data_IF_322848236169
#
_entry.id   IF_322848236169
#
_cell.length_a   1.000
_cell.length_b   1.000
_cell.length_c   1.000
_cell.angle_alpha   90.00
_cell.angle_beta   90.00
_cell.angle_gamma   90.00
#
_symmetry.space_group_name_H-M   'P 1'
#
loop_
_entity.id
_entity.type
_entity.pdbx_description
1 polymer ?
#
# COMPACT_ATOMS: atom_id res chain seq x y z
N UNK A 1 14.85 -4.01 13.56
CA UNK A 1 13.44 -4.73 13.09
C UNK A 1 12.43 -3.76 12.46
N UNK A 2 13.17 -3.89 10.75
CA UNK A 2 12.18 -3.56 9.77
C UNK A 2 10.68 -3.92 9.68
N UNK A 3 9.85 -2.80 8.66
CA UNK A 3 8.91 -3.43 8.26
C UNK A 3 8.71 -4.64 7.45
N UNK A 4 8.02 -5.17 6.95
CA UNK A 4 7.20 -5.80 5.70
C UNK A 4 6.19 -5.33 4.66
N UNK A 5 6.75 -4.65 3.89
CA UNK A 5 6.19 -3.49 2.90
C UNK A 5 5.26 -4.22 1.82
N UNK A 6 4.35 -4.05 1.74
CA UNK A 6 3.65 -4.09 0.13
C UNK A 6 2.93 -3.13 -0.70
N UNK A 7 3.72 -2.70 -1.70
CA UNK A 7 3.09 -1.85 -2.81
C UNK A 7 2.21 -2.51 -4.33
N UNK A 8 1.13 -1.96 -3.85
CA UNK A 8 0.15 -2.55 -5.08
C UNK A 8 -0.07 -1.51 -5.73
N UNK A 9 0.09 -1.96 -7.14
CA UNK A 9 0.16 -1.30 -8.15
C UNK A 9 1.46 -0.66 -8.60
N UNK A 10 2.60 -1.55 -8.36
CA UNK A 10 4.15 -1.75 -8.02
C UNK A 10 4.14 -1.01 -9.75
N UNK A 11 3.42 -1.87 -11.12
CA UNK A 11 3.89 -1.21 -12.33
C UNK A 11 3.50 -0.03 -12.68
N UNK A 12 2.91 0.75 -12.39
CA UNK A 12 1.89 1.75 -12.37
C UNK A 12 3.17 3.54 -12.02
N UNK A 13 2.58 4.36 -12.61
CA UNK A 13 3.47 5.57 -12.07
C UNK A 13 3.35 5.99 -10.72
N UNK A 14 2.53 5.69 -10.11
CA UNK A 14 2.18 6.00 -8.07
C UNK A 14 3.02 5.23 -7.95
N UNK A 15 2.80 3.39 -7.96
CA UNK A 15 3.45 2.47 -7.59
C UNK A 15 5.16 2.41 -7.61
N UNK A 16 5.31 3.00 -8.45
CA UNK A 16 6.97 2.97 -9.00
C UNK A 16 7.71 4.02 -8.04
N UNK A 17 6.89 5.76 -8.09
CA UNK A 17 7.38 6.57 -7.42
C UNK A 17 6.89 6.44 -5.89
N UNK A 18 5.72 5.54 -5.35
CA UNK A 18 6.35 4.91 -3.83
C UNK A 18 7.50 3.89 -3.41
N UNK A 19 7.79 3.07 -4.30
CA UNK A 19 9.47 2.34 -4.45
C UNK A 19 9.78 3.42 -4.35
N UNK A 20 10.48 4.21 -5.41
CA UNK A 20 11.61 5.36 -5.22
C UNK A 20 11.68 6.08 -3.98
N UNK A 21 10.54 6.55 -3.37
CA UNK A 21 10.45 7.29 -2.39
C UNK A 21 10.88 6.69 -1.41
N UNK A 22 10.29 5.25 -1.26
CA UNK A 22 11.04 4.28 0.18
C UNK A 22 12.17 3.77 0.40
N UNK A 23 13.02 3.36 -1.07
CA UNK A 23 14.44 3.19 -0.87
C UNK A 23 14.86 4.85 -0.59
N UNK A 24 14.83 5.87 -1.22
CA UNK A 24 15.07 7.44 -1.19
C UNK A 24 15.74 7.66 0.21
N UNK A 25 14.53 7.44 1.38
CA UNK A 25 14.44 7.79 2.22
C UNK A 25 14.60 6.63 2.80
N UNK A 26 15.32 5.75 2.58
CA UNK A 26 16.08 5.02 3.50
C UNK A 26 14.96 3.98 4.27
N UNK A 27 13.72 3.77 4.10
CA UNK A 27 12.80 3.51 5.05
C UNK A 27 13.13 1.92 5.23
N UNK A 28 12.86 1.65 6.63
CA UNK A 28 13.27 0.29 7.62
C UNK A 28 12.46 -0.79 6.52
N UNK A 29 12.61 -1.23 5.66
CA UNK A 29 11.82 -1.99 4.90
C UNK A 29 12.86 -3.45 5.47
N UNK A 30 12.46 -4.55 5.98
CA UNK A 30 13.06 -6.14 5.82
C UNK A 30 12.84 -6.64 4.78
N UNK A 31 11.38 -6.62 4.33
CA UNK A 31 10.68 -7.55 3.27
C UNK A 31 9.78 -6.36 2.37
N UNK A 32 10.07 -6.62 0.99
CA UNK A 32 8.85 -5.98 0.13
C UNK A 32 8.09 -6.43 -0.91
N UNK A 33 7.12 -6.73 -0.93
CA UNK A 33 6.39 -7.56 -1.78
C UNK A 33 6.01 -6.22 -2.92
N UNK A 34 6.08 -6.07 -4.40
CA UNK A 34 5.70 -5.50 -5.21
C UNK A 34 4.22 -6.48 -5.76
N UNK A 35 3.07 -5.73 -5.56
CA UNK A 35 2.13 -6.36 -6.36
C UNK A 35 1.73 -5.71 -7.66
N UNK A 36 0.97 -6.79 -8.87
CA UNK A 36 0.70 -5.98 -9.95
C UNK A 36 -0.96 -6.55 -9.99
N UNK A 37 -1.51 -6.55 -11.08
CA UNK A 37 -2.82 -7.19 -11.45
C UNK A 37 -1.68 -8.11 -12.10
N UNK A 38 -2.56 -9.54 -12.98
CA UNK A 38 -1.97 -10.86 -13.56
C UNK A 38 -1.26 -10.14 -14.95
N UNK A 39 -1.98 -9.22 -15.77
CA UNK A 39 -1.69 -8.33 -16.34
C UNK A 39 -0.54 -8.11 -16.88
N UNK A 40 0.82 -7.94 -15.45
CA UNK A 40 1.83 -7.53 -15.39
C UNK A 40 2.63 -8.17 -14.37
N UNK A 41 1.92 -9.79 -14.57
CA UNK A 41 3.01 -10.34 -13.24
C UNK A 41 4.44 -10.83 -13.95
N UNK A 42 5.56 -10.74 -13.00
CA UNK A 42 6.71 -10.91 -13.01
C UNK A 42 7.63 -9.75 -14.53
N UNK A 43 6.79 -8.62 -14.45
CA UNK A 43 7.23 -7.45 -14.45
C UNK A 43 8.31 -6.90 -13.78
N UNK A 44 9.18 -6.72 -14.17
CA UNK A 44 10.67 -6.21 -13.35
C UNK A 44 10.36 -4.49 -12.82
N UNK A 45 10.52 -4.42 -11.39
CA UNK A 45 10.43 -2.96 -10.71
C UNK A 45 12.00 -2.44 -10.14
N UNK A 46 11.94 -1.34 -10.13
CA UNK A 46 13.25 -1.17 -8.97
C UNK A 46 12.80 -0.84 -7.65
N UNK A 47 13.95 -1.33 -6.66
CA UNK A 47 13.60 -0.52 -5.74
C UNK A 47 15.29 -0.04 -4.97
N UNK A 48 15.43 0.95 -5.27
CA UNK A 48 16.79 1.50 -4.91
C UNK A 48 17.78 0.43 -6.00
N UNK A 49 19.16 0.07 -5.26
CA UNK A 49 19.73 -0.65 -6.10
C UNK A 49 19.53 -2.71 -6.64
N UNK A 50 18.13 -2.67 -6.35
CA UNK A 50 17.41 -3.87 -5.89
C UNK A 50 16.19 -3.86 -7.38
N UNK A 51 16.33 -5.05 -8.28
CA UNK A 51 15.13 -5.28 -9.42
C UNK A 51 14.22 -6.46 -8.22
N UNK A 52 12.87 -5.91 -8.46
CA UNK A 52 11.91 -6.80 -7.83
C UNK A 52 11.49 -7.44 -8.74
N UNK A 53 10.29 -8.84 -8.78
CA UNK A 53 9.34 -9.19 -10.07
C UNK A 53 8.07 -8.61 -9.31
N UNK A 54 6.81 -8.44 -9.68
CA UNK A 54 5.51 -8.24 -9.68
C UNK A 54 5.49 -9.59 -9.49
N UNK A 55 4.43 -9.86 -8.40
CA UNK A 55 3.59 -10.83 -7.94
C UNK A 55 2.28 -10.43 -8.20
N UNK A 56 0.91 -11.17 -8.61
CA UNK A 56 -0.16 -10.94 -8.67
C UNK A 56 -0.83 -10.88 -7.27
N UNK A 57 -1.78 -9.74 -7.82
CA UNK A 57 -2.40 -9.55 -6.45
C UNK A 57 -3.40 -10.26 -5.74
N UNK A 58 -4.05 -10.92 -7.24
CA UNK A 58 -5.27 -11.99 -6.70
C UNK A 58 -4.43 -13.37 -5.71
N UNK A 59 -5.26 -14.06 -5.11
CA UNK A 59 -4.87 -14.80 -3.94
C UNK A 59 -3.67 -14.02 -3.49
N UNK A 60 -2.96 -13.17 -3.11
CA UNK A 60 -2.35 -12.72 -2.69
C UNK A 60 -2.32 -12.69 -0.79
N UNK A 61 -1.15 -13.27 -0.04
CA UNK A 61 -1.72 -13.47 1.28
C UNK A 61 -1.30 -12.27 2.05
N UNK A 62 -1.86 -11.45 2.40
CA UNK A 62 -1.34 -10.30 3.53
C UNK A 62 -0.75 -10.45 5.09
N UNK A 63 -0.97 -11.97 5.60
CA UNK A 63 -0.67 -11.95 6.72
C UNK A 63 0.82 -12.11 6.88
N UNK A 64 1.02 -11.13 8.05
CA UNK A 64 2.31 -10.97 8.86
C UNK A 64 2.56 -10.10 8.32
N UNK A 65 2.15 -9.45 7.08
CA UNK A 65 2.64 -7.54 6.18
C UNK A 65 2.19 -6.92 7.38
N UNK A 66 3.18 -5.69 7.75
CA UNK A 66 3.05 -4.75 8.60
C UNK A 66 1.72 -3.76 7.88
N UNK A 67 2.44 -3.28 6.43
CA UNK A 67 1.55 -2.15 5.82
C UNK A 67 1.74 -2.32 4.33
N UNK A 68 0.41 -2.17 3.26
CA UNK A 68 0.30 -2.19 2.20
C UNK A 68 -0.41 -0.63 1.42
N UNK A 69 0.50 -0.26 0.98
CA UNK A 69 0.38 1.14 -0.31
C UNK A 69 -0.10 0.53 -1.47
N UNK A 70 -1.25 1.05 -1.46
CA UNK A 70 -2.37 1.17 -2.49
C UNK A 70 -2.36 1.94 -3.97
N UNK A 71 -2.17 1.56 -4.44
CA UNK A 71 -2.31 2.79 -5.73
C UNK A 71 -2.78 1.85 -6.83
N UNK A 72 -3.93 1.20 -6.80
CA UNK A 72 -4.64 0.13 -7.72
C UNK A 72 -6.11 0.75 -8.32
N UNK A 73 -6.27 1.95 -7.81
CA UNK A 73 -7.59 2.58 -8.19
C UNK A 73 -8.81 1.99 -7.49
N UNK A 74 -9.75 3.08 -7.15
CA UNK A 74 -10.92 2.66 -6.40
C UNK A 74 -11.70 1.34 -6.71
N UNK A 75 -11.78 1.16 -7.98
CA UNK A 75 -12.55 -0.46 -8.21
C UNK A 75 -11.45 -1.62 -7.45
N UNK A 76 -10.47 -1.76 -7.78
CA UNK A 76 -9.63 -2.61 -6.95
C UNK A 76 -9.36 -2.62 -5.44
N UNK A 77 -9.29 -1.35 -5.29
CA UNK A 77 -9.21 -1.14 -3.80
C UNK A 77 -10.50 -1.66 -2.67
N UNK A 78 -11.68 -1.68 -3.38
CA UNK A 78 -12.93 -1.68 -2.72
C UNK A 78 -12.84 -3.32 -3.01
N UNK A 79 -12.18 -4.07 -3.52
CA UNK A 79 -12.18 -5.49 -3.46
C UNK A 79 -10.99 -5.93 -2.36
N UNK A 80 -9.65 -5.84 -2.48
CA UNK A 80 -8.70 -5.77 -2.06
C UNK A 80 -7.92 -5.16 -0.57
N UNK A 81 -8.48 -3.97 -0.31
CA UNK A 81 -8.49 -3.54 0.46
C UNK A 81 -9.19 -3.84 2.24
N UNK A 82 -10.29 -4.20 1.99
CA UNK A 82 -10.77 -5.04 3.24
C UNK A 82 -10.39 -6.72 3.07
N UNK A 83 -9.79 -7.18 2.29
CA UNK A 83 -8.77 -8.44 2.27
C UNK A 83 -7.72 -8.04 3.31
N UNK A 84 -7.03 -6.90 2.79
CA UNK A 84 -5.84 -6.68 3.50
C UNK A 84 -5.54 -6.30 5.01
N UNK A 85 -6.82 -5.73 4.60
CA UNK A 85 -7.04 -5.18 6.37
C UNK A 85 -7.46 -5.99 7.17
N UNK A 86 -8.32 -7.18 6.96
CA UNK A 86 -8.95 -8.18 7.36
C UNK A 86 -7.71 -9.38 8.09
N UNK A 87 -6.69 -9.53 7.45
CA UNK A 87 -5.51 -10.45 7.65
C UNK A 87 -4.51 -9.61 8.30
N UNK A 88 -5.07 -8.39 9.02
CA UNK A 88 -3.79 -7.53 10.00
C UNK A 88 -3.19 -6.65 9.40
N UNK A 89 -3.10 -6.59 7.93
CA UNK A 89 -2.19 -5.61 7.33
C UNK A 89 -2.58 -4.35 6.84
N UNK A 90 -2.28 -3.00 7.89
CA UNK A 90 -2.21 -1.76 7.20
C UNK A 90 -2.80 -1.12 5.85
N UNK A 91 -3.96 -0.57 5.49
CA UNK A 91 -3.59 -0.23 4.07
C UNK A 91 -3.68 1.17 4.22
N UNK A 92 -2.80 1.58 3.37
CA UNK A 92 -2.43 3.28 3.00
C UNK A 92 -3.26 3.27 1.44
N UNK A 93 -4.26 3.78 1.63
CA UNK A 93 -5.23 3.76 0.01
C UNK A 93 -4.71 5.28 -0.65
N UNK A 94 -4.30 4.97 -1.78
CA UNK A 94 -3.88 6.44 -2.59
C UNK A 94 -5.69 6.65 -3.71
N UNK A 95 -6.28 5.80 -3.37
CA UNK A 95 -7.81 5.96 -4.17
C UNK A 95 -8.55 7.33 -3.71
N UNK A 96 -9.61 7.91 -4.13
CA UNK A 96 -10.79 8.39 -3.54
C UNK A 96 -11.47 7.69 -3.03
N UNK A 97 -11.91 6.14 -2.93
CA UNK A 97 -12.69 5.51 -1.99
C UNK A 97 -13.01 5.71 -0.65
N UNK A 98 -12.13 5.80 -0.04
CA UNK A 98 -12.41 6.23 1.40
C UNK A 98 -11.92 7.18 2.36
N UNK A 99 -11.80 8.32 1.39
CA UNK A 99 -11.39 9.59 1.40
C UNK A 99 -12.76 10.19 2.95
N UNK A 100 -13.45 10.23 2.18
CA UNK A 100 -15.13 10.49 2.98
C UNK A 100 -16.07 9.37 4.06
N UNK A 101 -15.27 8.36 4.24
CA UNK A 101 -15.80 7.01 4.99
C UNK A 101 -15.98 7.94 6.51
N UNK A 102 -16.43 7.79 7.28
CA UNK A 102 -15.91 8.52 8.29
C UNK A 102 -15.46 7.88 9.73
N UNK A 103 -15.05 6.31 8.75
CA UNK A 103 -14.24 5.72 10.33
C UNK A 103 -13.05 5.53 9.74
N UNK A 104 -12.97 5.74 8.70
CA UNK A 104 -11.33 5.62 8.08
C UNK A 104 -11.11 7.48 7.55
N UNK A 105 -9.42 7.69 8.74
CA UNK A 105 -8.89 8.79 8.39
C UNK A 105 -7.97 9.53 7.35
N UNK A 106 -8.40 10.38 6.82
CA UNK A 106 -7.87 10.98 5.54
C UNK A 106 -6.46 11.67 6.36
N UNK A 107 -5.04 11.59 5.86
CA UNK A 107 -4.27 12.15 6.62
C UNK A 107 -3.28 12.57 5.61
N UNK A 108 -2.59 14.17 6.11
CA UNK A 108 -1.78 14.92 6.03
C UNK A 108 -1.28 14.96 7.35
N UNK A 109 0.36 14.09 6.72
CA UNK A 109 0.81 14.02 8.55
C UNK A 109 1.27 15.58 8.95
N UNK A 110 1.77 16.58 8.25
CA UNK A 110 1.83 18.14 8.85
C UNK A 110 1.01 18.87 9.43
N UNK A 111 -1.05 18.56 9.15
CA UNK A 111 -1.91 18.95 9.42
C UNK A 111 -2.77 18.03 10.62
N UNK A 112 -2.74 16.64 10.75
CA UNK A 112 -3.88 16.40 11.72
C UNK A 112 -2.60 14.72 11.84
N UNK A 113 -1.68 14.58 12.43
CA UNK A 113 -1.00 13.56 12.44
C UNK A 113 -1.69 12.80 13.91
N UNK A 114 -2.58 12.96 14.45
CA UNK A 114 -2.85 12.65 15.93
C UNK A 114 -4.58 11.77 15.17
N UNK A 115 -4.92 11.79 13.95
CA UNK A 115 -5.76 11.64 13.53
C UNK A 115 -5.63 10.16 13.03
N UNK A 116 -4.32 10.06 12.30
CA UNK A 116 -3.90 8.45 11.96
C UNK A 116 -4.50 7.70 13.06
N UNK A 117 -4.49 7.67 14.37
CA UNK A 117 -4.97 6.61 15.68
C UNK A 117 -6.92 6.10 15.19
N UNK A 118 -7.30 6.63 14.37
CA UNK A 118 -8.32 6.33 13.40
C UNK A 118 -8.31 4.87 12.97
N UNK A 119 -7.36 4.63 12.15
CA UNK A 119 -7.09 3.78 11.18
C UNK A 119 -7.33 2.20 11.84
N UNK A 120 -6.93 2.14 13.34
CA UNK A 120 -7.79 1.14 13.77
C UNK A 120 -9.08 0.27 13.82
N UNK A 121 -10.11 1.51 12.97
CA UNK A 121 -11.37 1.41 13.33
C UNK A 121 -11.63 0.08 11.65
N UNK A 122 -11.23 0.05 10.70
CA UNK A 122 -11.21 -0.31 9.51
C UNK A 122 -9.63 -1.03 9.35
N UNK A 123 -8.43 -0.71 9.87
CA UNK A 123 -7.29 -1.04 9.37
C UNK A 123 -7.11 -0.59 7.83
N UNK A 124 -7.36 0.89 7.94
CA UNK A 124 -7.02 1.53 6.78
C UNK A 124 -7.21 3.13 6.53
N UNK A 125 -5.75 3.38 5.92
CA UNK A 125 -5.83 5.03 5.67
C UNK A 125 -6.10 5.67 4.36
N UNK A 126 -6.46 6.68 4.58
CA UNK A 126 -6.75 7.13 2.97
C UNK A 126 -6.02 8.43 2.71
N UNK A 127 -5.26 8.54 1.67
CA UNK A 127 -4.56 9.14 1.14
C UNK A 127 -4.98 10.75 0.60
N UNK A 128 -5.07 11.52 0.85
CA UNK A 128 -5.66 12.82 0.26
C UNK A 128 -5.26 13.07 -1.43
N UNK A 129 -5.85 14.26 -2.04
CA UNK A 129 -5.88 14.18 -3.54
C UNK A 129 -4.51 15.06 -3.52
#
# INVERSE_FOLDING_TARGET
MGYRVVVAGATGNVGREMLNILAERQFPVDELAALASRRSLGTEVSFGDKTLKTRDIEGFDFTGWDMALFAIGSEATKKYAPIAAGQGCVVIDNSSLYRYDPEIPLIVPEVNPDAIMGYANKNIIANPN
#
